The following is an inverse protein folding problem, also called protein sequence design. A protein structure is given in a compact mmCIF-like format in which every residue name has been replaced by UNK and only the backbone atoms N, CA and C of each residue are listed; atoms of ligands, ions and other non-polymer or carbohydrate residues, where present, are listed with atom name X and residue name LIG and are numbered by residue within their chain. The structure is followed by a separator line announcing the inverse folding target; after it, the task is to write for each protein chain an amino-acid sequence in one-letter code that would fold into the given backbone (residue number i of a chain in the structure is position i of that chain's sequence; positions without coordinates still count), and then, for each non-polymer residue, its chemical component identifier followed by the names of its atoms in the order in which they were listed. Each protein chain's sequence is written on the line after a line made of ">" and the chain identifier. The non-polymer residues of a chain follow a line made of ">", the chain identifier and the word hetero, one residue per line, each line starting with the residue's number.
data_IF_964686271665
#
_entry.id   IF_964686271665
#
_cell.length_a   1.000
_cell.length_b   1.000
_cell.length_c   1.000
_cell.angle_alpha   90.00
_cell.angle_beta   90.00
_cell.angle_gamma   90.00
#
_symmetry.space_group_name_H-M   'P 1'
#
loop_
_entity.id
_entity.type
_entity.pdbx_description
1 polymer ?
#
# COMPACT_ATOMS: atom_id res chain seq x y z
N UNK A 1 0.26 20.62 -3.34
CA UNK A 1 -0.98 21.43 -3.57
C UNK A 1 -1.90 21.29 -2.26
N UNK A 2 -2.40 20.58 -2.51
CA UNK A 2 -3.18 19.81 -0.99
C UNK A 2 -3.10 20.36 0.21
N UNK A 3 -1.84 20.69 0.72
CA UNK A 3 -1.19 21.55 2.10
C UNK A 3 -1.19 22.98 1.96
N UNK A 4 -1.08 23.43 0.69
CA UNK A 4 -1.15 24.67 0.24
C UNK A 4 -2.42 25.30 0.61
N UNK A 5 -3.63 24.56 0.59
CA UNK A 5 -5.12 24.90 0.73
C UNK A 5 -5.57 24.38 2.09
N UNK A 6 -4.85 23.60 3.14
CA UNK A 6 -5.34 23.25 4.17
C UNK A 6 -6.33 22.03 4.28
N UNK A 7 -6.38 21.42 3.22
CA UNK A 7 -7.36 20.17 2.88
C UNK A 7 -6.70 18.80 3.55
N UNK A 8 -8.29 18.36 4.02
CA UNK A 8 -7.59 17.18 4.83
C UNK A 8 -8.47 16.04 3.69
N UNK A 9 -7.97 15.31 3.21
CA UNK A 9 -8.35 14.51 2.00
C UNK A 9 -7.17 13.06 1.93
N UNK A 10 -7.77 12.29 2.02
CA UNK A 10 -6.96 10.84 1.50
C UNK A 10 -6.55 10.78 0.48
N UNK A 11 -4.88 10.09 0.31
CA UNK A 11 -4.59 9.80 -0.59
C UNK A 11 -4.49 8.63 -1.32
N UNK A 12 -4.44 8.17 -2.47
CA UNK A 12 -5.21 6.41 -2.69
C UNK A 12 -4.25 6.44 -3.77
N UNK A 13 -3.56 5.01 -3.98
CA UNK A 13 -2.42 4.63 -4.59
C UNK A 13 -3.43 3.28 -5.83
N UNK A 14 -3.53 3.63 -6.82
CA UNK A 14 -3.73 2.19 -7.26
C UNK A 14 -2.81 2.03 -8.85
N UNK A 15 -2.26 0.52 -8.66
CA UNK A 15 -1.42 0.26 -10.13
C UNK A 15 -0.28 0.15 -9.46
N UNK A 16 0.63 -1.42 -9.45
CA UNK A 16 1.84 -1.71 -9.03
C UNK A 16 2.01 -1.48 -7.53
N UNK A 17 1.35 -1.63 -6.57
CA UNK A 17 1.39 -1.41 -5.11
C UNK A 17 1.83 -2.98 -4.75
N UNK A 18 3.12 -3.33 -5.11
CA UNK A 18 3.68 -4.14 -4.79
C UNK A 18 4.38 -4.03 -3.24
N UNK A 19 4.90 -5.07 -2.47
CA UNK A 19 5.75 -5.23 -1.75
C UNK A 19 7.21 -4.06 -1.36
N UNK A 20 7.84 -4.32 -2.30
CA UNK A 20 9.13 -3.11 -2.94
C UNK A 20 8.67 -1.65 -3.09
N UNK A 21 7.68 -1.79 -3.37
CA UNK A 21 7.19 -0.33 -3.84
C UNK A 21 6.10 0.66 -2.24
N UNK A 22 5.11 -0.05 -2.03
CA UNK A 22 4.71 -0.06 -0.62
C UNK A 22 5.24 1.52 0.49
N UNK A 23 6.73 0.92 0.94
CA UNK A 23 7.14 1.65 1.14
C UNK A 23 6.93 3.04 1.27
N UNK A 24 7.28 3.45 -0.31
CA UNK A 24 8.07 4.13 -0.99
C UNK A 24 6.36 5.63 -1.49
N UNK A 25 5.64 4.82 -1.52
CA UNK A 25 4.21 5.07 -1.60
C UNK A 25 3.43 5.95 -0.18
N UNK A 26 3.80 5.19 0.69
CA UNK A 26 3.15 5.50 1.68
C UNK A 26 4.38 6.72 2.54
N UNK A 27 5.68 6.70 2.36
CA UNK A 27 6.58 8.30 2.50
C UNK A 27 6.17 9.04 1.72
N UNK A 28 5.44 9.32 0.50
CA UNK A 28 5.40 9.73 -0.29
C UNK A 28 3.74 10.33 -0.07
N UNK A 29 2.59 9.84 1.27
CA UNK A 29 2.13 10.35 2.08
C UNK A 29 0.53 9.80 1.28
N UNK A 30 0.68 8.69 0.70
CA UNK A 30 -0.48 7.90 0.25
C UNK A 30 -0.92 7.29 1.54
N UNK A 31 -2.35 6.94 2.37
CA UNK A 31 -2.71 6.07 3.08
C UNK A 31 -4.03 5.67 3.08
N UNK A 32 -4.46 5.25 1.76
CA UNK A 32 -5.02 4.22 1.29
C UNK A 32 -4.42 3.71 -0.12
N UNK A 33 -4.27 1.94 -0.13
CA UNK A 33 -3.27 1.34 -0.83
C UNK A 33 -4.40 0.42 -1.44
N UNK A 34 -4.54 0.37 -3.24
CA UNK A 34 -5.14 -0.24 -3.65
C UNK A 34 -4.41 -1.86 -4.10
N UNK A 35 -4.81 -3.22 -3.61
CA UNK A 35 -3.81 -4.26 -3.69
C UNK A 35 -4.74 -5.17 -4.35
N UNK A 36 -3.49 -5.81 -4.90
CA UNK A 36 -3.78 -6.68 -6.36
C UNK A 36 -2.82 -8.09 -6.43
N UNK A 37 -2.96 -8.19 -7.84
CA UNK A 37 -1.68 -9.58 -7.85
C UNK A 37 -0.37 -9.28 -7.66
N UNK A 38 0.07 -7.67 -7.40
CA UNK A 38 1.08 -7.70 -7.42
C UNK A 38 1.80 -7.66 -5.79
N UNK A 39 0.67 -7.71 -4.68
CA UNK A 39 1.08 -7.75 -3.03
C UNK A 39 -0.24 -8.68 -2.47
N UNK A 40 -1.18 -9.10 -2.92
CA UNK A 40 -2.05 -9.88 -2.44
C UNK A 40 -2.76 -11.40 -2.82
N UNK A 41 -2.98 -10.79 -4.32
CA UNK A 41 -3.34 -12.30 -4.97
C UNK A 41 -2.50 -12.71 -5.91
N UNK A 42 -0.88 -13.58 -5.21
CA UNK A 42 -0.13 -13.83 -5.95
C UNK A 42 -0.44 -15.74 -5.82
N UNK A 43 0.53 -15.78 -7.00
CA UNK A 43 -0.12 -17.33 -7.81
C UNK A 43 0.72 -18.28 -7.08
N UNK A 44 1.85 -18.36 -5.86
CA UNK A 44 2.59 -19.46 -5.52
C UNK A 44 2.37 -19.53 -3.78
N UNK A 45 1.02 -18.50 -3.60
CA UNK A 45 1.17 -18.56 -1.92
C UNK A 45 -0.98 -18.40 -2.07
N UNK A 46 -1.21 -18.67 -0.81
CA UNK A 46 -2.20 -18.79 -0.20
C UNK A 46 -2.72 -17.28 0.00
N UNK A 47 -3.89 -17.08 0.07
CA UNK A 47 -4.19 -15.62 0.36
C UNK A 47 -3.68 -15.35 1.53
N UNK A 48 -4.15 -16.03 2.88
CA UNK A 48 -3.49 -16.39 4.24
C UNK A 48 -2.11 -15.62 4.02
N UNK A 49 -1.37 -16.40 3.68
CA UNK A 49 0.40 -16.16 3.75
C UNK A 49 0.72 -14.93 2.89
N UNK A 50 -0.06 -14.66 2.02
CA UNK A 50 0.19 -13.05 1.25
C UNK A 50 -0.32 -12.13 1.93
N UNK A 51 -1.45 -11.77 2.70
CA UNK A 51 -2.39 -11.62 3.52
C UNK A 51 -1.34 -11.12 4.62
N UNK A 52 -0.77 -12.25 5.72
CA UNK A 52 0.36 -12.46 6.51
C UNK A 52 1.76 -11.52 6.21
N UNK A 53 2.53 -11.33 5.33
CA UNK A 53 3.39 -11.12 4.58
C UNK A 53 2.92 -9.31 4.37
N UNK A 54 2.10 -9.62 3.79
CA UNK A 54 1.59 -7.95 3.41
C UNK A 54 1.04 -7.05 4.88
N UNK A 55 0.48 -7.48 5.57
CA UNK A 55 0.05 -7.39 6.67
C UNK A 55 1.24 -6.29 8.35
N UNK A 56 2.66 -7.47 7.69
CA UNK A 56 3.61 -7.07 8.38
C UNK A 56 4.37 -6.25 7.72
N UNK A 57 4.35 -6.15 6.66
CA UNK A 57 5.10 -4.74 5.92
C UNK A 57 4.04 -3.82 6.50
N UNK A 58 3.16 -3.75 5.89
CA UNK A 58 1.95 -2.63 6.44
C UNK A 58 2.61 -1.82 8.34
N UNK A 59 2.59 -2.76 8.68
CA UNK A 59 2.73 -2.39 10.40
C UNK A 59 4.31 -1.88 10.38
N UNK A 60 5.18 -2.37 9.70
CA UNK A 60 6.48 -1.58 9.55
C UNK A 60 6.48 -0.35 8.94
N UNK A 61 5.97 0.04 8.00
CA UNK A 61 5.75 1.68 7.33
C UNK A 61 4.71 2.45 7.55
N UNK A 62 3.72 1.61 8.20
CA UNK A 62 2.52 2.92 8.46
C UNK A 62 2.90 3.32 10.67
#
# INVERSE_FOLDING_TARGET
>A
MIDKRGLDIDIEVDGNVSIENIPKMVDAGANILVTGTSSLFLKDKTLEEAWGELKKLIENVC
#
